data_IF_399981661744
#
_entry.id   IF_399981661744
#
_cell.length_a   1.000
_cell.length_b   1.000
_cell.length_c   1.000
_cell.angle_alpha   90.00
_cell.angle_beta   90.00
_cell.angle_gamma   90.00
#
_symmetry.space_group_name_H-M   'P 1'
#
loop_
_entity.id
_entity.type
_entity.pdbx_description
1 polymer ?
#
# COMPACT_ATOMS: atom_id res chain seq x y z
N UNK A 1 19.46 -16.46 -9.67
CA UNK A 1 18.47 -15.39 -11.06
C UNK A 1 18.55 -13.95 -10.30
N UNK A 2 19.32 -12.93 -11.03
CA UNK A 2 18.68 -11.77 -10.06
C UNK A 2 17.78 -11.15 -9.77
N UNK A 3 17.21 -10.15 -9.07
CA UNK A 3 15.64 -9.92 -9.01
C UNK A 3 15.76 -8.37 -8.88
N UNK A 4 14.62 -7.22 -9.48
CA UNK A 4 14.86 -5.58 -9.02
C UNK A 4 13.68 -5.67 -8.75
N UNK A 5 12.98 -5.38 -7.39
CA UNK A 5 11.97 -4.34 -6.92
C UNK A 5 12.11 -2.77 -7.04
N UNK A 6 11.02 -2.95 -7.64
CA UNK A 6 10.78 -1.37 -8.14
C UNK A 6 9.08 -0.72 -7.42
N UNK A 7 9.05 0.31 -6.94
CA UNK A 7 8.31 0.88 -5.95
C UNK A 7 7.78 1.88 -6.69
N UNK A 8 6.52 2.31 -6.80
CA UNK A 8 6.46 4.19 -6.96
C UNK A 8 5.94 4.24 -8.39
N UNK A 9 5.20 3.46 -8.62
CA UNK A 9 4.81 3.33 -11.01
C UNK A 9 3.66 3.78 -10.87
N UNK A 10 3.15 4.59 -11.67
CA UNK A 10 1.80 5.04 -11.54
C UNK A 10 0.57 3.72 -12.12
N UNK A 11 -0.49 3.63 -11.37
CA UNK A 11 -0.86 2.35 -11.89
C UNK A 11 -1.64 2.31 -13.62
N UNK A 12 -1.38 2.99 -14.14
CA UNK A 12 -1.60 3.22 -15.79
C UNK A 12 -0.60 2.60 -16.53
N UNK A 13 1.15 2.60 -16.05
CA UNK A 13 2.17 2.45 -16.25
C UNK A 13 2.17 0.88 -15.96
N UNK A 14 1.99 0.34 -14.46
CA UNK A 14 2.20 -0.67 -13.99
C UNK A 14 0.97 -1.96 -15.32
N UNK A 15 0.03 -1.19 -15.56
CA UNK A 15 -1.17 -1.75 -16.56
C UNK A 15 -0.61 -2.38 -17.68
N UNK A 16 -0.05 -1.29 -18.86
CA UNK A 16 0.37 -1.07 -19.92
C UNK A 16 1.97 -2.26 -19.36
N UNK A 17 2.65 -2.19 -18.79
CA UNK A 17 3.51 -2.84 -18.88
C UNK A 17 3.36 -4.29 -18.35
N UNK A 18 2.39 -4.49 -17.34
CA UNK A 18 1.56 -6.10 -17.50
C UNK A 18 0.95 -6.24 -18.81
N UNK A 19 -0.18 -5.58 -19.94
CA UNK A 19 -0.46 -5.89 -20.91
C UNK A 19 0.72 -6.90 -21.87
N UNK A 20 2.08 -5.63 -22.01
CA UNK A 20 3.07 -5.85 -22.77
C UNK A 20 3.67 -7.40 -22.52
N UNK A 21 3.56 -7.85 -20.80
CA UNK A 21 4.62 -8.98 -20.61
C UNK A 21 3.54 -10.10 -21.34
N UNK A 22 2.44 -9.94 -20.80
CA UNK A 22 1.00 -11.08 -21.29
C UNK A 22 1.30 -11.61 -23.16
N UNK A 23 1.32 -10.24 -23.94
CA UNK A 23 1.45 -10.64 -25.39
C UNK A 23 2.36 -11.14 -25.45
N UNK A 24 3.95 -10.98 -25.09
CA UNK A 24 5.57 -11.52 -24.86
C UNK A 24 5.05 -12.76 -24.58
N UNK A 25 4.58 -13.19 -23.78
CA UNK A 25 4.70 -15.00 -23.52
C UNK A 25 3.81 -15.24 -24.05
N UNK A 26 2.61 -15.02 -24.74
CA UNK A 26 1.60 -15.22 -26.21
C UNK A 26 2.52 -15.71 -27.05
N UNK A 27 4.06 -14.96 -27.49
CA UNK A 27 4.57 -14.94 -28.67
C UNK A 27 5.85 -16.10 -28.45
N UNK A 28 5.33 -16.56 -27.23
CA UNK A 28 6.90 -17.38 -26.62
C UNK A 28 8.19 -16.93 -26.44
N UNK A 29 8.13 -15.16 -26.44
CA UNK A 29 9.67 -14.80 -26.45
C UNK A 29 9.37 -14.75 -24.60
N UNK A 30 10.23 -15.60 -23.52
CA UNK A 30 10.31 -15.42 -22.71
C UNK A 30 11.72 -15.68 -22.95
N UNK A 31 13.12 -14.85 -22.81
CA UNK A 31 14.46 -14.90 -22.21
C UNK A 31 14.76 -13.41 -21.24
N UNK A 32 14.57 -14.10 -19.93
CA UNK A 32 14.74 -12.86 -19.32
C UNK A 32 15.57 -13.62 -18.41
N UNK A 33 16.92 -12.34 -17.52
CA UNK A 33 17.75 -13.34 -17.22
C UNK A 33 17.94 -13.24 -15.82
N UNK A 34 16.46 -12.68 -15.08
CA UNK A 34 16.16 -11.56 -14.11
C UNK A 34 15.00 -11.73 -14.01
N UNK A 35 14.17 -11.44 -12.69
CA UNK A 35 12.88 -11.00 -12.54
C UNK A 35 12.99 -9.62 -12.19
N UNK A 36 11.31 -9.44 -12.37
CA UNK A 36 11.33 -7.59 -12.00
C UNK A 36 9.82 -7.66 -11.00
N UNK A 37 10.02 -7.39 -9.88
CA UNK A 37 8.64 -7.07 -9.24
C UNK A 37 8.14 -5.33 -9.10
N UNK A 38 7.49 -4.70 -9.54
CA UNK A 38 6.44 -3.56 -9.61
C UNK A 38 5.57 -3.42 -9.12
N UNK A 39 5.93 -2.56 -7.86
CA UNK A 39 4.45 -1.97 -7.46
C UNK A 39 4.02 -0.97 -7.25
N UNK A 40 3.05 -0.42 -7.55
CA UNK A 40 2.12 0.66 -7.60
C UNK A 40 2.40 1.34 -6.15
N UNK A 41 2.20 2.72 -6.08
CA UNK A 41 2.28 3.42 -5.24
C UNK A 41 2.89 4.64 -5.93
N UNK A 42 2.58 5.43 -6.83
CA UNK A 42 3.02 6.59 -7.36
C UNK A 42 1.71 7.42 -7.98
N UNK A 43 1.51 8.17 -7.38
CA UNK A 43 -0.15 9.03 -8.04
C UNK A 43 -1.01 9.10 -6.74
N UNK A 44 -2.25 8.61 -7.43
CA UNK A 44 -3.68 8.76 -6.17
C UNK A 44 -3.64 8.03 -4.57
N UNK A 45 -2.97 6.96 -4.94
CA UNK A 45 -2.84 6.31 -3.74
C UNK A 45 -1.14 6.14 -3.83
N UNK A 46 -0.80 6.61 -2.57
CA UNK A 46 0.33 6.69 -2.55
C UNK A 46 1.18 4.84 -1.93
N UNK A 47 2.08 4.54 -2.45
CA UNK A 47 3.24 3.37 -1.50
C UNK A 47 3.08 3.87 0.08
N UNK A 48 2.67 3.15 0.88
CA UNK A 48 2.80 3.58 2.00
C UNK A 48 3.89 3.86 2.96
N UNK A 49 4.29 4.89 3.18
CA UNK A 49 5.53 5.25 3.46
C UNK A 49 6.23 4.81 4.84
N UNK A 50 5.72 3.92 5.14
CA UNK A 50 6.07 3.13 6.16
C UNK A 50 6.99 1.55 5.94
N UNK A 51 5.88 1.11 4.81
CA UNK A 51 6.31 -0.39 3.80
C UNK A 51 7.13 0.38 2.88
N UNK A 52 7.63 1.56 2.31
CA UNK A 52 8.19 2.33 1.30
C UNK A 52 9.74 2.16 2.11
N UNK A 53 9.63 3.03 3.67
CA UNK A 53 10.36 3.19 3.98
C UNK A 53 11.27 1.51 4.59
N UNK A 54 10.10 0.67 5.22
CA UNK A 54 10.95 -1.12 5.37
C UNK A 54 11.84 -1.59 3.86
N UNK A 55 11.33 -1.29 3.03
CA UNK A 55 11.54 -1.83 1.71
C UNK A 55 13.01 -1.53 1.30
N UNK A 56 13.07 -0.19 1.28
CA UNK A 56 14.45 1.01 1.15
C UNK A 56 15.57 0.24 2.61
N UNK A 57 15.10 0.09 3.75
CA UNK A 57 15.76 -0.50 4.62
C UNK A 57 16.68 -1.70 4.26
N UNK A 58 15.96 -2.39 3.63
CA UNK A 58 16.66 -3.44 2.58
C UNK A 58 16.93 -3.54 1.28
N UNK A 59 17.22 -2.40 0.72
CA UNK A 59 17.58 -2.54 -0.49
C UNK A 59 19.09 -3.32 -0.28
N UNK A 60 19.63 -4.18 -1.44
CA UNK A 60 20.72 -4.91 -1.99
C UNK A 60 21.02 -6.18 -0.98
N UNK A 61 19.62 -6.50 0.08
CA UNK A 61 19.62 -7.47 0.77
C UNK A 61 19.06 -8.88 -0.50
N UNK A 62 19.39 -10.08 -0.23
CA UNK A 62 18.66 -11.22 -0.96
C UNK A 62 17.41 -11.20 -0.76
N UNK A 63 16.50 -11.69 -1.90
CA UNK A 63 15.51 -11.59 -1.68
C UNK A 63 14.53 -12.84 -2.60
N UNK A 64 13.73 -13.69 -2.63
CA UNK A 64 13.09 -14.50 -3.47
C UNK A 64 11.47 -14.15 -3.85
N UNK A 65 11.68 -14.54 -4.82
CA UNK A 65 10.15 -13.71 -5.20
C UNK A 65 9.44 -15.20 -5.93
N UNK A 66 8.00 -14.98 -5.61
CA UNK A 66 7.16 -16.20 -6.20
C UNK A 66 5.83 -15.06 -6.73
N UNK A 67 6.18 -15.63 -7.78
CA UNK A 67 5.14 -14.91 -8.87
C UNK A 67 3.92 -15.33 -8.79
N UNK A 68 3.42 -16.12 -9.26
CA UNK A 68 2.05 -16.56 -8.89
C UNK A 68 1.38 -16.18 -7.94
N UNK A 69 1.85 -16.32 -6.57
CA UNK A 69 0.96 -16.61 -5.24
C UNK A 69 1.64 -14.61 -5.46
N UNK A 70 2.26 -13.81 -5.88
CA UNK A 70 2.55 -12.47 -5.73
C UNK A 70 3.45 -11.98 -3.87
N UNK A 71 4.50 -12.68 -3.85
CA UNK A 71 5.21 -13.07 -2.46
C UNK A 71 6.33 -12.48 -2.40
N UNK A 72 6.91 -11.38 -2.37
CA UNK A 72 8.46 -11.16 -2.11
C UNK A 72 8.78 -11.86 -0.61
N UNK A 73 9.46 -12.37 -0.67
CA UNK A 73 10.53 -12.63 0.92
C UNK A 73 11.81 -12.43 0.83
N UNK A 74 11.78 -11.19 2.11
CA UNK A 74 13.27 -10.39 1.86
C UNK A 74 13.81 -11.12 3.26
N UNK A 75 15.42 -12.14 2.73
CA UNK A 75 16.12 -12.79 3.93
C UNK A 75 16.53 -11.90 4.90
N UNK A 76 16.85 -12.29 6.08
CA UNK A 76 17.73 -11.76 7.23
C UNK A 76 16.70 -10.38 7.47
N UNK A 77 15.52 -10.48 7.26
CA UNK A 77 14.79 -9.10 7.29
C UNK A 77 13.79 -9.15 8.64
N UNK A 78 13.92 -7.68 9.25
CA UNK A 78 12.55 -7.74 10.37
C UNK A 78 10.96 -7.83 9.45
N UNK A 79 10.24 -7.81 10.27
CA UNK A 79 8.77 -7.98 9.85
C UNK A 79 8.30 -7.14 9.27
N UNK A 80 7.82 -6.98 8.05
CA UNK A 80 7.26 -5.81 7.54
C UNK A 80 5.97 -5.43 8.13
N UNK A 81 6.04 -4.21 8.22
CA UNK A 81 4.73 -3.45 8.43
C UNK A 81 3.53 -4.41 8.28
N UNK A 82 2.43 -4.62 9.38
CA UNK A 82 1.03 -4.91 8.74
C UNK A 82 -0.05 -3.96 8.68
N UNK A 83 0.05 -5.02 7.52
CA UNK A 83 -1.86 -3.57 7.16
C UNK A 83 -2.89 -4.35 7.21
N UNK A 84 -3.98 -3.69 8.03
CA UNK A 84 -4.98 -4.32 8.23
C UNK A 84 -6.28 -2.75 7.87
N UNK A 85 -7.80 -3.41 7.64
CA UNK A 85 -8.89 -2.58 7.24
C UNK A 85 -9.38 -2.33 8.79
N UNK A 86 -8.65 -3.00 9.59
CA UNK A 86 -9.25 -2.99 11.28
C UNK A 86 -8.58 -1.54 11.98
N UNK A 87 -8.89 -0.19 11.86
CA UNK A 87 -7.69 0.49 11.98
C UNK A 87 -8.14 1.01 13.58
N UNK A 88 -7.29 1.50 14.61
CA UNK A 88 -7.44 1.75 16.06
C UNK A 88 -7.12 3.09 15.90
N UNK A 89 -7.56 3.74 17.25
CA UNK A 89 -6.89 5.31 17.61
C UNK A 89 -5.36 4.95 17.84
N UNK A 90 -4.96 6.04 17.42
CA UNK A 90 -3.50 5.67 17.24
C UNK A 90 -2.90 5.22 16.08
N UNK A 91 -3.49 4.71 15.58
CA UNK A 91 -2.37 4.16 13.77
C UNK A 91 -2.39 5.01 13.36
N UNK A 92 -1.26 4.62 12.10
CA UNK A 92 -1.56 5.48 10.75
C UNK A 92 -2.01 4.43 9.87
N UNK A 93 -3.04 5.68 9.13
CA UNK A 93 -3.51 4.76 8.07
C UNK A 93 -3.51 5.94 7.12
N UNK A 94 -3.93 5.21 6.05
CA UNK A 94 -3.45 5.76 4.64
C UNK A 94 -5.67 5.54 4.42
N UNK A 95 -5.45 6.85 3.45
CA UNK A 95 -6.89 7.14 2.97
C UNK A 95 -7.36 6.47 1.35
N UNK A 96 -8.43 5.49 1.52
CA UNK A 96 -8.94 4.44 -0.03
C UNK A 96 -10.00 5.63 -0.77
N UNK A 97 -10.28 6.06 -0.38
CA UNK A 97 -11.78 6.97 -0.98
C UNK A 97 -11.38 8.69 -1.33
N UNK A 98 -12.07 9.47 -1.95
CA UNK A 98 -11.93 10.99 -2.54
C UNK A 98 -12.81 11.34 -1.12
N UNK A 99 -12.89 12.36 -1.03
CA UNK A 99 -11.96 13.46 -1.81
C UNK A 99 -10.33 13.17 -1.16
N UNK A 100 -10.01 12.44 -0.15
CA UNK A 100 -8.86 12.43 0.14
C UNK A 100 -7.92 11.05 0.22
N UNK A 101 -8.41 10.20 -1.37
CA UNK A 101 -7.57 9.32 -2.07
C UNK A 101 -6.02 9.72 -1.76
N UNK A 102 -5.36 8.66 -1.07
CA UNK A 102 -3.99 8.24 -1.28
C UNK A 102 -3.58 9.41 0.05
N UNK A 103 -4.20 10.35 0.81
CA UNK A 103 -3.31 10.89 2.23
C UNK A 103 -3.34 9.76 3.11
N UNK A 104 -2.15 10.36 3.60
CA UNK A 104 -1.92 9.92 5.24
C UNK A 104 -2.06 9.95 6.46
N UNK A 105 -2.55 10.23 7.17
CA UNK A 105 -2.73 10.24 8.88
C UNK A 105 -2.73 9.68 10.01
N UNK A 106 -3.01 10.06 10.96
CA UNK A 106 -3.83 9.10 12.30
C UNK A 106 -4.95 9.43 12.75
N UNK A 107 -5.57 8.09 13.25
CA UNK A 107 -6.94 7.83 13.38
C UNK A 107 -6.76 8.43 14.70
N UNK A 108 -7.70 9.63 15.33
CA UNK A 108 -6.97 10.39 16.19
C UNK A 108 -8.31 10.20 17.71
N UNK A 109 -9.46 9.67 16.61
CA UNK A 109 -11.03 9.43 17.46
C UNK A 109 -11.80 8.78 16.19
N UNK A 110 -12.86 8.26 16.73
CA UNK A 110 -14.00 7.62 16.33
C UNK A 110 -15.60 8.41 16.77
N UNK A 111 -16.23 8.93 15.74
CA UNK A 111 -17.60 9.58 16.32
C UNK A 111 -18.39 8.29 16.56
N UNK A 112 -19.09 8.58 17.59
CA UNK A 112 -20.12 7.67 18.70
C UNK A 112 -21.28 7.20 17.61
N UNK A 113 -22.00 7.90 16.74
CA UNK A 113 -22.64 7.61 15.86
C UNK A 113 -22.34 7.13 14.12
N UNK A 114 -23.35 6.33 13.53
CA UNK A 114 -23.34 6.60 12.18
C UNK A 114 -23.02 7.94 11.37
N UNK A 115 -22.62 8.24 10.69
CA UNK A 115 -22.42 9.88 10.09
C UNK A 115 -22.97 9.45 8.40
N UNK A 116 -23.64 10.45 7.98
CA UNK A 116 -23.82 10.40 6.50
C UNK A 116 -22.80 10.39 5.70
N UNK A 117 -22.52 9.43 5.03
CA UNK A 117 -20.84 9.38 3.96
C UNK A 117 -21.21 10.34 2.73
N UNK A 118 -20.31 11.33 1.76
CA UNK A 118 -20.65 11.52 0.66
C UNK A 118 -21.36 10.59 -0.48
N UNK A 119 -21.53 9.27 -0.06
CA UNK A 119 -21.81 8.71 -0.70
C UNK A 119 -23.74 8.31 -0.48
N UNK A 120 -24.04 8.57 0.82
CA UNK A 120 -25.72 8.68 1.25
C UNK A 120 -25.72 7.36 2.29
N UNK A 121 -25.23 6.81 2.41
CA UNK A 121 -24.89 5.69 3.30
C UNK A 121 -24.62 5.82 4.75
N UNK A 122 -24.75 5.61 5.89
CA UNK A 122 -24.84 5.75 7.16
C UNK A 122 -23.09 5.33 7.46
N UNK A 123 -22.09 5.47 7.92
CA UNK A 123 -21.27 4.68 7.95
C UNK A 123 -20.36 4.87 9.62
N UNK A 124 -19.75 3.66 10.52
CA UNK A 124 -19.16 4.49 11.42
C UNK A 124 -17.80 5.18 10.84
N UNK A 125 -17.35 6.61 11.46
CA UNK A 125 -16.63 7.47 10.66
C UNK A 125 -15.62 7.78 11.76
N UNK A 126 -14.37 7.89 11.45
CA UNK A 126 -12.99 8.02 12.21
C UNK A 126 -12.19 9.40 12.13
N UNK A 127 -11.99 10.11 13.37
CA UNK A 127 -11.41 11.50 12.44
C UNK A 127 -9.68 11.21 12.31
N UNK A 128 -9.44 11.50 11.31
CA UNK A 128 -7.87 11.11 10.68
C UNK A 128 -7.44 12.39 11.00
N UNK A 129 -6.19 12.76 11.94
CA UNK A 129 -5.71 14.10 11.73
C UNK A 129 -4.61 13.64 10.27
N UNK A 130 -4.52 14.41 9.25
CA UNK A 130 -4.04 14.45 8.39
C UNK A 130 -2.84 14.74 8.69
N UNK A 131 -1.39 15.02 7.81
CA UNK A 131 -0.10 14.86 7.75
C UNK A 131 0.22 16.42 7.58
N UNK A 132 -0.67 17.01 6.80
CA UNK A 132 -1.10 18.99 6.88
C UNK A 132 -1.55 18.87 8.42
N UNK A 133 -1.91 18.36 9.15
CA UNK A 133 -2.59 19.11 10.85
C UNK A 133 -4.25 19.01 10.78
N UNK A 134 -4.82 18.56 9.12
CA UNK A 134 -5.68 19.21 9.48
C UNK A 134 -6.26 18.05 9.90
N UNK A 135 -7.74 18.00 10.46
CA UNK A 135 -8.71 16.87 10.79
C UNK A 135 -9.85 16.88 9.81
N UNK A 136 -9.87 15.68 9.96
CA UNK A 136 -10.94 15.03 8.34
C UNK A 136 -11.90 13.90 9.20
N UNK A 137 -13.56 13.83 8.85
CA UNK A 137 -14.00 12.43 9.47
C UNK A 137 -13.73 11.73 8.09
N UNK A 138 -13.45 10.63 8.55
CA UNK A 138 -13.10 9.71 7.01
C UNK A 138 -14.33 8.34 7.45
N UNK A 139 -15.03 7.57 7.02
CA UNK A 139 -15.75 6.30 7.07
C UNK A 139 -14.25 5.31 7.48
N UNK A 140 -14.50 4.66 8.49
CA UNK A 140 -13.76 3.77 9.11
C UNK A 140 -13.26 2.46 7.92
N UNK A 141 -14.13 2.04 7.00
CA UNK A 141 -14.11 1.36 5.76
C UNK A 141 -13.22 1.98 4.81
N UNK A 142 -13.37 3.05 4.80
CA UNK A 142 -11.95 4.24 3.95
C UNK A 142 -10.91 3.97 4.34
N UNK A 143 -10.14 3.31 5.35
CA UNK A 143 -9.17 3.37 5.90
C UNK A 143 -8.48 2.06 5.96
N UNK A 144 -7.09 1.90 5.90
CA UNK A 144 -6.29 1.08 6.03
C UNK A 144 -5.21 1.43 7.18
N UNK A 145 -4.61 0.65 7.93
CA UNK A 145 -4.16 0.60 8.96
C UNK A 145 -2.67 0.38 8.66
N UNK A 146 -1.47 0.90 8.74
CA UNK A 146 -0.62 0.44 8.90
C UNK A 146 0.81 0.23 9.82
N UNK A 147 0.92 -0.85 10.38
CA UNK A 147 1.07 -1.34 11.68
C UNK A 147 2.46 -1.34 12.02
N UNK A 148 3.44 -0.82 12.93
CA UNK A 148 5.03 -0.81 12.63
C UNK A 148 4.98 -2.36 13.34
N UNK A 149 5.76 -3.07 13.05
CA UNK A 149 6.42 -4.68 13.67
C UNK A 149 6.56 -3.96 15.18
N UNK A 150 6.00 -4.63 16.16
CA UNK A 150 6.42 -4.67 17.55
C UNK A 150 7.75 -4.75 17.11
N UNK A 151 8.96 -3.77 17.68
CA UNK A 151 10.27 -4.05 18.30
C UNK A 151 10.06 -5.44 19.78
N UNK A 152 10.30 -6.39 19.27
CA UNK A 152 10.42 -7.32 20.37
C UNK A 152 12.39 -7.25 20.50
#
# INVERSE_FOLDING_TARGET
MAGIVLGGILDKELRDFSAIQRRRREIGGMTGAFAVVLLEGFGKVALDAQLFSWLRAHAGRMASLFGDEHLLYVHEAASPPLRTLMAEIGDRVVIHRRPFQGRSGVLVGVLDDLHDTPSGIPAVTGVVRLEDGRLAPIPLVNLEATIAPSRH
#
